data_IF_225761376764
#
_entry.id   IF_225761376764
#
_cell.length_a   1.000
_cell.length_b   1.000
_cell.length_c   1.000
_cell.angle_alpha   90.00
_cell.angle_beta   90.00
_cell.angle_gamma   90.00
#
_symmetry.space_group_name_H-M   'P 1'
#
loop_
_entity.id
_entity.type
_entity.pdbx_description
1 polymer ?
#
# COMPACT_ATOMS: atom_id res chain seq x y z
N UNK A 1 22.48 37.92 -5.51
CA UNK A 1 21.47 38.21 -4.99
C UNK A 1 20.91 38.75 -6.50
N UNK A 2 19.69 38.30 -6.80
CA UNK A 2 18.82 38.53 -7.72
C UNK A 2 17.12 38.35 -6.43
N UNK A 3 16.21 39.56 -6.81
CA UNK A 3 15.25 40.38 -5.97
C UNK A 3 14.00 38.79 -5.89
N UNK A 4 13.41 38.94 -4.92
CA UNK A 4 12.16 38.22 -4.99
C UNK A 4 11.25 39.12 -5.51
N UNK A 5 10.72 39.16 -6.10
CA UNK A 5 9.31 39.52 -6.86
C UNK A 5 7.58 38.90 -5.84
N UNK A 6 7.41 39.05 -4.77
CA UNK A 6 5.91 39.14 -4.70
C UNK A 6 4.86 38.56 -5.56
N UNK A 7 3.62 36.90 -5.38
CA UNK A 7 2.91 36.71 -5.76
C UNK A 7 2.07 37.17 -5.34
N UNK A 8 0.47 37.21 -5.80
CA UNK A 8 0.01 37.28 -4.78
C UNK A 8 -1.63 36.67 -4.61
N UNK A 9 -2.17 36.82 -3.25
CA UNK A 9 -2.66 35.83 -3.04
C UNK A 9 -4.21 35.61 -4.15
N UNK A 10 -4.08 34.61 -4.79
CA UNK A 10 -5.51 34.38 -5.59
C UNK A 10 -5.76 33.02 -5.11
N UNK A 11 -6.80 32.48 -5.01
CA UNK A 11 -7.18 31.28 -4.46
C UNK A 11 -6.96 30.15 -5.58
N UNK A 12 -6.03 29.09 -4.85
CA UNK A 12 -5.89 27.75 -5.98
C UNK A 12 -7.36 26.98 -5.77
N UNK A 13 -7.86 27.22 -6.67
CA UNK A 13 -9.00 25.96 -6.44
C UNK A 13 -8.82 24.91 -7.15
N UNK A 14 -9.07 23.48 -6.07
CA UNK A 14 -8.49 22.43 -6.31
C UNK A 14 -10.02 21.37 -7.25
N UNK A 15 -9.82 21.43 -8.73
CA UNK A 15 -10.44 20.84 -9.81
C UNK A 15 -10.26 19.19 -9.51
N UNK A 16 -11.05 18.45 -9.41
CA UNK A 16 -10.87 17.25 -8.99
C UNK A 16 -10.28 16.87 -10.75
N UNK A 17 -9.45 15.76 -11.01
CA UNK A 17 -9.22 15.44 -12.41
C UNK A 17 -9.71 13.86 -11.93
N UNK A 18 -11.34 13.37 -12.66
CA UNK A 18 -11.16 11.89 -13.08
C UNK A 18 -10.89 11.55 -14.00
N UNK A 19 -9.63 11.24 -14.59
CA UNK A 19 -9.44 10.22 -15.87
C UNK A 19 -10.52 9.39 -16.42
N UNK A 20 -11.22 9.92 -17.06
CA UNK A 20 -12.17 8.50 -17.62
C UNK A 20 -11.24 7.46 -18.24
N UNK A 21 -11.47 6.05 -17.48
CA UNK A 21 -10.13 5.06 -17.81
C UNK A 21 -10.92 4.56 -18.96
N UNK A 22 -10.52 3.96 -20.40
CA UNK A 22 -10.54 3.85 -21.36
C UNK A 22 -11.34 2.37 -21.53
N UNK A 23 -12.31 1.73 -21.95
CA UNK A 23 -12.62 0.29 -21.32
C UNK A 23 -11.61 -0.40 -22.14
N UNK A 24 -11.21 -1.09 -21.43
CA UNK A 24 -10.10 -2.12 -21.74
C UNK A 24 -10.98 -3.21 -22.17
N UNK A 25 -10.77 -3.89 -23.33
CA UNK A 25 -11.75 -5.29 -24.09
C UNK A 25 -10.46 -4.95 -25.44
N UNK A 26 -10.04 -5.98 -25.22
CA UNK A 26 -8.80 -6.41 -26.56
C UNK A 26 -7.64 -6.21 -26.41
N UNK A 27 -6.46 -6.05 -25.27
CA UNK A 27 -5.36 -5.63 -25.59
C UNK A 27 -4.59 -6.82 -24.57
N UNK A 28 -4.01 -7.94 -25.25
CA UNK A 28 -3.76 -9.29 -24.26
C UNK A 28 -3.02 -10.43 -24.96
N UNK A 29 -2.92 -10.07 -26.38
CA UNK A 29 -2.13 -11.14 -27.24
C UNK A 29 -1.15 -10.70 -27.99
N UNK A 30 -0.73 -9.82 -28.07
CA UNK A 30 0.31 -9.64 -28.92
C UNK A 30 1.76 -9.12 -28.02
N UNK A 31 1.57 -8.81 -26.49
CA UNK A 31 3.09 -8.32 -25.92
C UNK A 31 3.59 -9.45 -24.99
N UNK A 32 2.70 -10.51 -25.08
CA UNK A 32 3.59 -11.80 -24.59
C UNK A 32 4.36 -12.58 -25.34
N UNK A 33 5.24 -12.33 -26.66
CA UNK A 33 6.22 -12.99 -27.24
C UNK A 33 7.65 -11.99 -27.24
N UNK A 34 7.07 -10.58 -27.54
CA UNK A 34 8.12 -9.58 -27.25
C UNK A 34 8.96 -9.69 -26.17
N UNK A 35 7.96 -10.14 -24.71
CA UNK A 35 8.65 -10.40 -23.53
C UNK A 35 9.74 -11.32 -23.06
N UNK A 36 9.27 -12.51 -23.95
CA UNK A 36 9.60 -14.23 -23.94
C UNK A 36 10.84 -13.69 -24.83
N UNK A 37 10.82 -13.33 -25.62
CA UNK A 37 12.14 -13.26 -26.17
C UNK A 37 13.22 -12.17 -25.70
N UNK A 38 13.14 -11.50 -24.93
CA UNK A 38 14.50 -10.97 -23.80
C UNK A 38 14.86 -11.62 -22.69
N UNK A 39 14.43 -12.91 -22.53
CA UNK A 39 14.55 -13.46 -21.33
C UNK A 39 15.39 -14.53 -21.47
N UNK A 40 15.99 -15.01 -22.90
CA UNK A 40 16.94 -15.75 -22.94
C UNK A 40 18.29 -15.53 -23.63
N UNK A 41 18.96 -14.82 -23.09
CA UNK A 41 20.71 -14.76 -23.36
C UNK A 41 21.22 -15.03 -21.97
N UNK A 42 21.99 -16.06 -21.73
CA UNK A 42 22.75 -16.00 -20.26
C UNK A 42 24.35 -16.01 -19.91
N UNK A 43 25.04 -15.05 -18.90
CA UNK A 43 25.70 -14.80 -18.62
C UNK A 43 26.06 -13.58 -17.72
N UNK A 44 25.74 -13.42 -16.81
CA UNK A 44 26.36 -12.48 -15.90
C UNK A 44 26.47 -13.13 -14.69
N UNK A 45 27.57 -13.28 -13.89
CA UNK A 45 27.71 -14.03 -12.17
C UNK A 45 27.42 -12.69 -11.51
N UNK A 46 26.24 -13.20 -11.21
CA UNK A 46 25.73 -12.11 -9.77
C UNK A 46 26.10 -12.91 -8.00
N UNK A 47 26.56 -12.22 -7.09
CA UNK A 47 26.51 -12.23 -5.66
C UNK A 47 24.99 -12.66 -4.98
N UNK A 48 25.26 -13.61 -4.32
CA UNK A 48 24.65 -14.60 -3.23
C UNK A 48 23.54 -13.75 -2.87
N UNK A 49 22.97 -12.83 -3.02
CA UNK A 49 21.90 -11.35 -2.70
C UNK A 49 21.22 -11.21 -3.82
N UNK A 50 21.34 -11.48 -4.78
CA UNK A 50 20.68 -11.60 -5.94
C UNK A 50 19.86 -12.94 -6.35
N UNK A 51 20.29 -13.79 -5.91
CA UNK A 51 19.95 -14.92 -5.90
C UNK A 51 18.67 -15.40 -5.05
N UNK A 52 18.70 -15.16 -3.50
CA UNK A 52 17.35 -14.77 -3.08
C UNK A 52 16.38 -14.08 -3.64
N UNK A 53 16.38 -13.05 -4.13
CA UNK A 53 15.92 -12.19 -4.89
C UNK A 53 14.73 -12.75 -6.16
N UNK A 54 15.79 -13.75 -6.97
CA UNK A 54 14.73 -14.39 -7.92
C UNK A 54 14.46 -15.46 -7.42
N UNK A 55 14.49 -16.09 -6.10
CA UNK A 55 13.77 -17.38 -6.03
C UNK A 55 12.55 -16.99 -5.64
N UNK A 56 12.58 -15.34 -4.58
CA UNK A 56 10.89 -15.38 -4.04
C UNK A 56 10.60 -14.70 -5.09
N UNK A 57 10.75 -14.64 -6.13
CA UNK A 57 9.98 -13.92 -7.60
C UNK A 57 9.60 -15.12 -8.23
N UNK A 58 10.03 -16.12 -8.38
CA UNK A 58 9.62 -17.44 -8.61
C UNK A 58 8.37 -17.82 -7.75
N UNK A 59 8.24 -18.07 -6.27
CA UNK A 59 7.55 -18.41 -5.79
C UNK A 59 6.60 -17.67 -5.29
N UNK A 60 6.70 -16.50 -5.66
CA UNK A 60 5.30 -15.30 -5.91
C UNK A 60 4.38 -15.75 -7.12
N UNK A 61 5.26 -15.81 -8.51
CA UNK A 61 4.36 -16.36 -9.36
C UNK A 61 3.95 -18.40 -9.71
N UNK A 62 4.74 -19.02 -8.67
CA UNK A 62 4.19 -19.75 -8.56
C UNK A 62 2.74 -20.02 -7.75
N UNK A 63 2.86 -19.20 -6.36
CA UNK A 63 1.11 -18.58 -5.89
C UNK A 63 0.48 -17.88 -6.74
N UNK A 64 0.85 -17.32 -7.35
CA UNK A 64 -0.39 -16.50 -8.45
C UNK A 64 -0.74 -17.68 -9.36
N UNK A 65 -0.06 -18.25 -9.87
CA UNK A 65 -0.17 -19.52 -10.43
C UNK A 65 -1.39 -20.63 -10.03
N UNK A 66 -0.99 -21.15 -8.72
CA UNK A 66 -1.43 -21.95 -7.98
C UNK A 66 -3.60 -21.74 -7.24
N UNK A 67 -3.44 -20.06 -7.42
CA UNK A 67 -4.51 -19.51 -6.84
C UNK A 67 -5.56 -19.42 -8.49
N UNK A 68 -4.69 -19.37 -9.49
CA UNK A 68 -5.52 -19.76 -10.88
C UNK A 68 -5.92 -21.03 -11.13
N UNK A 69 -5.15 -21.58 -11.08
CA UNK A 69 -5.68 -22.78 -11.40
C UNK A 69 -6.52 -23.36 -10.43
N UNK A 70 -6.41 -22.96 -9.04
CA UNK A 70 -7.31 -23.61 -8.16
C UNK A 70 -8.84 -22.89 -8.44
N UNK A 71 -9.27 -21.41 -8.71
CA UNK A 71 -10.16 -20.72 -9.31
C UNK A 71 -11.02 -21.22 -10.43
N UNK A 72 -10.09 -21.56 -11.17
CA UNK A 72 -11.09 -22.23 -12.35
C UNK A 72 -10.94 -23.43 -12.65
N UNK A 73 -10.51 -24.51 -11.73
CA UNK A 73 -11.08 -25.65 -11.44
C UNK A 73 -12.25 -25.54 -10.67
N UNK A 74 -12.33 -24.79 -9.97
CA UNK A 74 -14.11 -24.37 -8.54
C UNK A 74 -14.96 -24.40 -9.83
N UNK A 75 -14.72 -23.13 -10.52
CA UNK A 75 -15.53 -23.10 -11.58
C UNK A 75 -15.54 -23.93 -12.60
N UNK A 76 -14.96 -24.94 -12.80
CA UNK A 76 -15.03 -26.20 -13.82
C UNK A 76 -16.40 -27.11 -13.49
N UNK A 77 -15.74 -27.21 -11.84
CA UNK A 77 -16.49 -28.29 -10.62
C UNK A 77 -17.63 -27.88 -10.75
N UNK A 78 -18.34 -26.70 -10.28
CA UNK A 78 -19.45 -26.12 -9.76
C UNK A 78 -20.23 -26.44 -11.74
N UNK A 79 -19.75 -25.80 -13.05
CA UNK A 79 -20.63 -26.49 -14.09
C UNK A 79 -20.73 -27.62 -14.32
N UNK A 80 -20.05 -28.54 -13.72
CA UNK A 80 -20.21 -29.93 -13.97
C UNK A 80 -20.97 -30.39 -13.16
N UNK A 81 -21.36 -29.87 -12.07
CA UNK A 81 -22.87 -29.99 -10.98
C UNK A 81 -23.91 -29.23 -11.62
N UNK A 82 -23.85 -27.90 -11.54
CA UNK A 82 -25.09 -27.68 -12.03
C UNK A 82 -25.62 -27.51 -13.07
N UNK A 83 -24.89 -27.70 -14.40
CA UNK A 83 -25.63 -28.00 -15.71
C UNK A 83 -25.99 -28.53 -15.82
N UNK A 84 -26.10 -30.09 -15.74
CA UNK A 84 -26.91 -31.32 -15.43
C UNK A 84 -28.53 -31.16 -14.87
N UNK A 85 -28.08 -30.35 -13.62
CA UNK A 85 -29.13 -30.31 -13.06
C UNK A 85 -30.40 -29.42 -13.38
N UNK A 86 -29.60 -28.54 -14.31
CA UNK A 86 -30.63 -26.94 -14.65
C UNK A 86 -30.70 -27.96 -15.86
N UNK A 87 -30.38 -28.59 -16.90
CA UNK A 87 -31.04 -29.08 -17.98
C UNK A 87 -31.89 -29.97 -17.34
N UNK A 88 -32.08 -31.22 -16.81
CA UNK A 88 -33.24 -31.73 -15.69
C UNK A 88 -34.38 -31.39 -15.99
N UNK A 89 -34.21 -30.08 -14.63
CA UNK A 89 -35.31 -29.52 -14.40
C UNK A 89 -36.09 -28.59 -15.94
N UNK A 90 -35.38 -27.95 -16.63
CA UNK A 90 -35.99 -27.39 -17.77
C UNK A 90 -36.48 -28.54 -18.64
N UNK A 91 -35.99 -30.00 -18.62
CA UNK A 91 -36.77 -30.69 -19.02
C UNK A 91 -38.03 -31.53 -18.58
N UNK A 92 -37.93 -31.70 -17.56
CA UNK A 92 -39.59 -32.09 -16.41
C UNK A 92 -40.47 -30.45 -16.53
N UNK A 93 -39.75 -29.20 -16.49
CA UNK A 93 -41.20 -28.52 -17.32
C UNK A 93 -41.31 -28.28 -18.49
N UNK A 94 -40.66 -28.67 -19.83
CA UNK A 94 -41.08 -29.11 -21.12
C UNK A 94 -41.98 -30.10 -20.92
N UNK A 95 -42.04 -31.16 -20.09
CA UNK A 95 -43.02 -32.45 -20.49
C UNK A 95 -44.05 -32.18 -19.60
N UNK A 96 -44.51 -30.95 -18.88
CA UNK A 96 -46.20 -30.79 -18.26
C UNK A 96 -46.06 -31.53 -17.15
N UNK A 97 -45.35 -32.39 -16.62
CA UNK A 97 -45.13 -32.83 -15.06
C UNK A 97 -45.64 -31.93 -14.18
N UNK A 98 -46.79 -32.36 -12.83
CA UNK A 98 -47.32 -32.01 -11.78
C UNK A 98 -46.04 -31.82 -10.96
N UNK A 99 -45.23 -33.05 -10.92
CA UNK A 99 -44.12 -33.73 -10.47
C UNK A 99 -42.80 -31.97 -10.50
N UNK A 100 -42.88 -31.29 -11.22
CA UNK A 100 -41.74 -30.24 -11.48
C UNK A 100 -42.16 -29.15 -10.44
N UNK A 101 -43.68 -29.00 -9.52
CA UNK A 101 -43.95 -28.09 -8.41
C UNK A 101 -43.06 -28.36 -6.99
N UNK A 102 -43.34 -29.52 -7.14
CA UNK A 102 -42.81 -30.66 -5.78
C UNK A 102 -41.61 -30.54 -5.99
N UNK A 103 -41.01 -30.33 -6.78
CA UNK A 103 -39.30 -30.37 -6.61
C UNK A 103 -38.83 -28.76 -6.64
N UNK A 104 -39.26 -28.37 -7.04
CA UNK A 104 -38.64 -26.71 -7.03
C UNK A 104 -39.20 -25.99 -6.07
N UNK A 105 -40.22 -26.89 -4.80
CA UNK A 105 -40.30 -26.69 -3.40
C UNK A 105 -39.37 -27.12 -2.72
N UNK A 106 -38.65 -28.25 -2.87
CA UNK A 106 -37.51 -29.18 -2.08
C UNK A 106 -36.48 -28.76 -2.23
N UNK A 107 -36.03 -28.09 -3.40
CA UNK A 107 -34.30 -27.84 -4.02
C UNK A 107 -34.16 -26.37 -2.95
N UNK A 108 -34.63 -25.12 -2.62
CA UNK A 108 -34.15 -24.23 -1.44
C UNK A 108 -33.88 -25.10 -0.23
N UNK A 109 -34.68 -25.98 0.21
CA UNK A 109 -34.51 -27.08 1.26
C UNK A 109 -33.65 -27.18 1.52
N UNK A 110 -33.31 -28.80 0.43
CA UNK A 110 -31.88 -28.99 0.66
C UNK A 110 -30.85 -28.23 0.57
N UNK A 111 -30.46 -27.28 -0.42
CA UNK A 111 -29.58 -26.22 -0.44
C UNK A 111 -29.48 -25.87 1.12
N UNK A 112 -30.11 -24.93 1.72
CA UNK A 112 -29.98 -24.75 3.21
C UNK A 112 -29.36 -25.41 4.00
N UNK A 113 -29.92 -26.98 3.85
CA UNK A 113 -29.54 -28.31 4.94
C UNK A 113 -27.92 -28.39 4.30
N UNK A 114 -27.70 -28.16 3.00
CA UNK A 114 -25.90 -28.75 3.08
C UNK A 114 -24.90 -27.56 3.14
N UNK A 115 -25.62 -26.26 2.58
CA UNK A 115 -24.89 -25.12 3.09
C UNK A 115 -25.03 -24.57 4.33
N UNK A 116 -25.74 -25.00 5.18
CA UNK A 116 -26.37 -25.01 6.97
C UNK A 116 -24.76 -25.80 7.35
N UNK A 117 -24.97 -27.24 7.04
CA UNK A 117 -23.64 -28.03 7.48
C UNK A 117 -22.17 -27.95 7.10
N UNK A 118 -22.18 -27.42 5.97
CA UNK A 118 -20.82 -27.07 5.23
C UNK A 118 -20.36 -25.79 6.65
N UNK A 119 -21.12 -25.10 6.69
CA UNK A 119 -20.75 -23.80 7.13
C UNK A 119 -20.21 -24.01 8.69
N UNK A 120 -21.20 -24.92 9.27
CA UNK A 120 -20.91 -25.75 10.89
C UNK A 120 -19.75 -26.16 10.76
N UNK A 121 -19.36 -27.40 9.41
CA UNK A 121 -18.19 -27.66 9.67
C UNK A 121 -17.06 -27.06 9.13
N UNK A 122 -16.90 -25.73 8.75
CA UNK A 122 -15.91 -25.01 8.24
C UNK A 122 -15.71 -23.79 9.91
N UNK A 123 -16.67 -23.61 10.46
CA UNK A 123 -16.29 -22.63 11.65
C UNK A 123 -15.64 -23.75 12.84
N UNK A 124 -16.08 -25.24 12.94
CA UNK A 124 -15.38 -25.82 13.52
C UNK A 124 -14.68 -26.30 13.61
N UNK A 125 -14.12 -26.49 12.15
CA UNK A 125 -12.23 -26.54 11.57
C UNK A 125 -11.73 -24.93 12.17
N UNK A 126 -12.59 -23.72 11.55
CA UNK A 126 -11.38 -22.74 11.96
C UNK A 126 -11.40 -22.49 13.59
N UNK A 127 -12.07 -23.40 14.22
CA UNK A 127 -11.99 -22.49 16.00
C UNK A 127 -11.15 -24.18 16.30
N UNK A 128 -11.37 -25.42 16.29
CA UNK A 128 -10.20 -26.57 16.23
C UNK A 128 -8.74 -25.65 15.33
N UNK A 129 -8.45 -25.03 14.98
CA UNK A 129 -7.23 -24.65 14.61
C UNK A 129 -6.88 -23.14 14.69
N UNK A 130 -7.93 -22.53 15.58
CA UNK A 130 -7.85 -20.77 16.50
C UNK A 130 -6.43 -21.04 16.60
N UNK A 131 -6.14 -21.95 17.24
CA UNK A 131 -4.90 -21.90 18.13
C UNK A 131 -3.39 -22.24 17.30
N UNK A 132 -3.46 -22.63 16.49
CA UNK A 132 -2.60 -22.87 15.08
C UNK A 132 -2.51 -21.41 14.13
N UNK A 133 -3.73 -20.60 13.89
CA UNK A 133 -3.61 -19.60 13.62
C UNK A 133 -2.93 -18.38 14.27
N UNK A 134 -3.59 -18.12 15.54
CA UNK A 134 -3.23 -17.28 16.12
C UNK A 134 -2.04 -18.37 17.67
N UNK A 135 -1.22 -17.80 16.43
CA UNK A 135 0.33 -18.23 16.72
C UNK A 135 1.03 -17.94 18.03
N UNK A 136 0.72 -18.46 19.19
CA UNK A 136 1.35 -18.20 20.43
C UNK A 136 1.87 -16.87 20.40
N UNK A 137 0.83 -15.47 20.60
CA UNK A 137 1.23 -13.87 21.43
C UNK A 137 1.92 -14.33 22.43
N UNK A 138 2.87 -15.06 23.41
CA UNK A 138 3.65 -14.35 24.46
C UNK A 138 3.43 -13.00 24.17
N UNK A 139 2.60 -12.26 25.39
CA UNK A 139 3.21 -11.14 25.21
C UNK A 139 4.22 -10.18 25.83
N UNK A 140 5.04 -9.89 24.91
CA UNK A 140 6.39 -9.27 25.08
C UNK A 140 6.17 -7.95 25.84
N UNK A 141 5.42 -8.28 26.73
CA UNK A 141 5.73 -6.72 27.73
C UNK A 141 7.23 -6.41 28.17
N UNK A 142 7.58 -5.27 27.63
CA UNK A 142 9.36 -4.97 28.08
C UNK A 142 9.04 -4.09 29.67
N UNK A 143 9.10 -5.45 30.19
CA UNK A 143 9.92 -4.95 31.28
C UNK A 143 11.39 -4.36 31.16
N UNK A 144 11.64 -2.98 31.22
CA UNK A 144 12.53 -2.32 31.26
C UNK A 144 13.43 -2.75 32.55
N UNK A 145 13.45 -4.29 32.83
CA UNK A 145 14.53 -4.21 34.00
C UNK A 145 15.62 -4.35 33.58
N UNK A 146 16.65 -3.04 33.38
CA UNK A 146 17.91 -2.83 33.50
C UNK A 146 18.71 -3.52 34.54
N UNK A 147 18.90 -5.15 34.36
CA UNK A 147 20.25 -5.41 34.61
C UNK A 147 20.84 -5.44 33.67
N UNK A 148 22.25 -4.88 33.95
CA UNK A 148 23.10 -4.94 32.92
C UNK A 148 24.10 -5.94 32.79
N UNK A 149 23.92 -6.45 31.83
CA UNK A 149 24.86 -7.54 31.18
C UNK A 149 25.85 -7.37 31.19
N UNK A 150 27.51 -6.93 32.59
CA UNK A 150 28.16 -6.76 32.35
C UNK A 150 29.17 -7.78 31.52
N UNK A 151 29.33 -8.10 30.79
CA UNK A 151 30.53 -8.79 29.26
C UNK A 151 30.70 -7.58 28.39
N UNK A 152 31.87 -7.10 28.12
CA UNK A 152 32.62 -6.51 27.28
C UNK A 152 32.04 -4.55 26.78
N UNK A 153 32.97 -4.00 27.14
CA UNK A 153 33.45 -2.78 26.23
C UNK A 153 32.76 -2.61 24.99
N UNK A 154 32.25 -2.79 24.64
CA UNK A 154 31.51 -2.36 23.69
C UNK A 154 31.37 -1.05 23.35
N UNK A 155 32.13 -0.08 23.21
CA UNK A 155 32.54 1.07 22.53
C UNK A 155 31.64 1.45 21.27
N UNK A 156 30.29 1.59 21.99
CA UNK A 156 29.05 1.85 20.82
C UNK A 156 29.16 3.70 20.90
N UNK A 157 29.97 4.33 19.90
CA UNK A 157 29.99 5.76 20.46
C UNK A 157 28.01 5.63 20.16
N UNK A 158 27.23 5.81 20.78
CA UNK A 158 26.30 6.31 21.15
C UNK A 158 26.56 7.92 20.96
N UNK A 159 26.73 8.36 19.42
CA UNK A 159 26.52 10.03 19.25
C UNK A 159 25.14 9.90 20.04
N UNK A 160 24.95 11.43 21.02
CA UNK A 160 23.83 11.72 21.80
C UNK A 160 23.01 12.05 20.93
N UNK A 161 22.90 11.08 19.62
CA UNK A 161 21.68 11.66 18.99
C UNK A 161 20.38 11.88 19.23
N UNK A 162 19.20 12.58 18.36
CA UNK A 162 17.83 12.72 18.76
C UNK A 162 17.24 12.01 18.67
N UNK A 163 16.42 11.19 19.98
CA UNK A 163 15.61 9.97 19.47
C UNK A 163 14.27 10.43 18.65
N UNK A 164 14.09 10.98 18.45
CA UNK A 164 12.77 11.84 17.43
C UNK A 164 13.54 11.26 15.46
N UNK A 165 14.27 11.87 15.81
CA UNK A 165 15.17 11.25 14.27
C UNK A 165 15.91 9.98 14.09
N UNK A 166 16.44 9.32 15.12
CA UNK A 166 16.15 7.67 15.13
C UNK A 166 15.31 7.34 14.99
N UNK A 167 13.68 7.21 15.24
CA UNK A 167 12.21 6.95 15.48
C UNK A 167 12.11 7.01 13.83
N UNK A 168 12.34 8.15 13.39
CA UNK A 168 11.76 8.34 11.54
C UNK A 168 12.61 7.38 10.44
N UNK A 169 14.01 7.38 11.21
CA UNK A 169 14.63 6.56 10.51
C UNK A 169 14.21 5.05 10.68
N UNK A 170 14.04 4.87 12.02
CA UNK A 170 13.89 3.69 11.95
C UNK A 170 12.54 3.07 11.25
N UNK A 171 11.85 3.91 10.60
CA UNK A 171 10.34 3.52 9.99
C UNK A 171 10.67 3.66 8.54
N UNK A 172 11.64 4.74 8.41
CA UNK A 172 12.00 4.19 6.61
C UNK A 172 12.72 3.50 6.72
N UNK A 173 13.44 2.86 7.24
CA UNK A 173 14.37 1.60 6.96
C UNK A 173 13.30 0.37 7.07
N UNK A 174 12.70 0.25 8.31
CA UNK A 174 11.57 -0.71 8.10
C UNK A 174 10.51 -1.21 6.67
N UNK A 175 10.62 0.16 5.97
CA UNK A 175 9.72 -0.09 4.85
C UNK A 175 10.61 0.10 3.80
N UNK A 176 12.06 0.24 3.96
CA UNK A 176 13.08 0.46 3.01
C UNK A 176 13.02 2.07 2.19
N UNK A 177 12.74 2.88 2.48
CA UNK A 177 12.20 4.38 1.91
C UNK A 177 13.51 4.49 1.14
N UNK A 178 13.75 5.23 0.35
CA UNK A 178 14.79 6.02 -0.45
C UNK A 178 15.67 7.02 0.24
N UNK A 179 14.21 8.00 1.09
CA UNK A 179 14.58 8.90 2.23
C UNK A 179 15.48 8.48 3.52
N UNK A 180 15.67 7.49 3.44
CA UNK A 180 16.09 6.88 5.03
C UNK A 180 17.20 7.86 4.93
N UNK A 181 17.72 7.62 6.72
CA UNK A 181 19.11 8.73 7.29
C UNK A 181 18.81 10.17 7.00
N UNK A 182 17.90 10.36 6.68
CA UNK A 182 17.51 12.10 7.18
C UNK A 182 16.60 12.33 8.00
N UNK A 183 16.50 11.29 9.14
CA UNK A 183 15.85 11.43 10.23
C UNK A 183 16.13 13.02 10.85
N UNK A 184 17.09 12.66 11.02
CA UNK A 184 17.78 14.94 11.93
C UNK A 184 17.10 15.79 10.86
N UNK A 185 16.79 15.66 9.77
CA UNK A 185 16.87 17.03 8.79
C UNK A 185 15.01 17.12 8.53
N UNK A 186 14.31 15.81 9.43
CA UNK A 186 13.33 16.19 9.57
C UNK A 186 12.89 17.16 10.98
N UNK A 187 13.74 16.74 11.65
CA UNK A 187 13.25 16.81 13.24
C UNK A 187 13.91 18.45 12.85
N UNK A 188 14.53 18.83 12.52
CA UNK A 188 15.73 19.95 12.75
C UNK A 188 14.84 20.95 11.91
N UNK A 189 14.18 21.18 10.59
CA UNK A 189 13.39 21.72 9.72
C UNK A 189 11.50 21.97 10.59
N UNK A 190 11.35 20.72 11.16
CA UNK A 190 10.26 20.67 12.00
C UNK A 190 10.24 21.42 13.66
N UNK A 191 11.07 21.50 14.34
CA UNK A 191 12.04 22.67 14.94
C UNK A 191 11.63 24.11 14.82
N UNK A 192 12.62 24.26 14.07
CA UNK A 192 12.94 25.18 12.91
C UNK A 192 11.52 26.06 12.81
N UNK A 193 10.04 25.42 12.54
CA UNK A 193 8.68 25.73 11.44
C UNK A 193 7.38 25.39 12.96
N UNK A 194 7.95 25.10 13.69
CA UNK A 194 7.56 24.54 15.57
C UNK A 194 6.33 24.14 15.01
N UNK A 195 6.51 22.78 14.12
CA UNK A 195 5.24 21.62 13.49
C UNK A 195 6.17 20.27 14.42
N UNK A 196 4.97 19.39 14.19
CA UNK A 196 5.18 18.19 14.62
C UNK A 196 6.49 17.59 14.05
N UNK A 197 7.59 16.91 14.56
CA UNK A 197 9.12 16.48 13.66
C UNK A 197 8.50 15.21 13.19
N UNK A 198 7.33 14.71 13.16
CA UNK A 198 6.46 13.57 12.53
C UNK A 198 6.10 13.81 11.27
N UNK A 199 5.28 14.96 11.06
CA UNK A 199 4.42 15.64 10.25
C UNK A 199 4.83 15.46 8.56
N UNK A 200 5.77 16.17 8.40
CA UNK A 200 6.49 16.01 6.68
C UNK A 200 7.20 14.78 6.63
N UNK A 201 7.64 13.81 7.16
CA UNK A 201 7.83 12.45 6.93
C UNK A 201 6.54 11.53 6.93
N UNK A 202 5.33 11.80 7.38
CA UNK A 202 4.03 11.36 7.06
C UNK A 202 3.66 11.28 5.77
N UNK A 203 3.86 12.88 5.77
CA UNK A 203 3.14 13.14 4.26
C UNK A 203 3.93 12.65 2.64
N UNK A 204 5.48 12.63 3.73
CA UNK A 204 6.19 11.86 2.26
C UNK A 204 5.50 10.57 2.19
N UNK A 205 5.55 9.84 3.43
CA UNK A 205 4.69 8.24 3.04
C UNK A 205 3.01 8.33 2.31
N UNK A 206 2.61 9.52 2.58
CA UNK A 206 1.27 9.23 2.07
C UNK A 206 1.29 9.75 0.42
N UNK A 207 2.36 10.60 -0.30
CA UNK A 207 2.37 11.30 -1.12
C UNK A 207 3.08 10.66 -2.44
N UNK A 208 4.14 10.06 -1.65
CA UNK A 208 4.96 8.98 -2.73
C UNK A 208 5.67 7.90 -2.14
N UNK A 209 4.60 7.00 -1.09
CA UNK A 209 5.40 6.11 -0.19
C UNK A 209 6.98 6.54 0.20
N UNK A 210 6.87 6.96 0.92
CA UNK A 210 8.34 7.58 1.38
C UNK A 210 9.23 7.83 -0.01
N UNK A 211 9.13 8.72 -0.64
CA UNK A 211 10.08 8.93 -2.01
C UNK A 211 10.05 6.98 -2.78
N UNK A 212 9.88 6.41 -3.14
CA UNK A 212 9.23 4.82 -4.03
C UNK A 212 9.36 5.33 -5.28
N UNK A 213 7.68 6.27 -5.19
CA UNK A 213 7.12 6.58 -6.20
C UNK A 213 7.53 8.26 -6.20
N UNK A 214 8.68 8.64 -7.16
CA UNK A 214 8.80 9.89 -7.44
C UNK A 214 8.89 10.27 -9.06
N UNK A 215 8.30 11.54 -9.81
CA UNK A 215 8.31 11.71 -11.05
C UNK A 215 10.23 11.75 -11.30
N UNK A 216 10.25 11.70 -12.38
CA UNK A 216 11.55 11.95 -13.37
C UNK A 216 11.82 12.77 -14.12
N UNK A 217 12.29 13.68 -14.56
CA UNK A 217 11.77 14.39 -15.82
C UNK A 217 13.33 14.70 -16.67
N UNK A 218 13.46 13.99 -17.35
CA UNK A 218 14.56 13.98 -18.73
C UNK A 218 15.47 12.62 -18.24
N UNK A 219 14.98 11.75 -17.59
CA UNK A 219 15.77 10.91 -17.42
C UNK A 219 16.22 10.82 -16.01
N UNK A 220 16.35 12.57 -14.73
CA UNK A 220 16.61 12.49 -13.62
C UNK A 220 15.71 12.29 -12.29
N UNK A 221 15.86 12.42 -11.24
CA UNK A 221 15.54 12.29 -9.89
C UNK A 221 14.72 13.91 -9.81
N UNK A 222 13.25 13.84 -9.46
CA UNK A 222 13.04 15.64 -9.17
C UNK A 222 13.52 16.02 -7.47
N UNK A 223 13.57 15.09 -6.80
CA UNK A 223 13.60 15.31 -4.79
C UNK A 223 12.45 15.44 -4.69
N UNK A 224 11.15 15.62 -5.55
CA UNK A 224 9.84 15.92 -4.81
C UNK A 224 9.24 14.96 -4.57
N UNK A 225 8.93 14.48 -3.55
CA UNK A 225 8.65 13.26 -2.18
C UNK A 225 6.72 13.46 -2.02
N UNK A 226 6.18 14.98 -2.02
CA UNK A 226 5.44 15.49 -1.91
C UNK A 226 4.30 15.97 -2.82
N UNK A 227 4.64 15.75 -4.28
CA UNK A 227 3.67 16.56 -5.03
C UNK A 227 3.48 17.35 -5.17
N UNK A 228 4.69 18.68 -5.28
CA UNK A 228 4.72 19.81 -4.95
C UNK A 228 4.84 20.21 -6.12
N UNK A 229 4.02 21.41 -6.71
CA UNK A 229 4.14 22.09 -7.74
C UNK A 229 3.69 21.19 -8.58
N UNK A 230 3.08 20.50 -8.47
CA UNK A 230 2.45 19.56 -9.92
C UNK A 230 1.60 20.00 -10.62
N UNK A 231 1.49 20.45 -11.96
CA UNK A 231 0.43 20.84 -12.44
C UNK A 231 0.49 20.47 -14.10
N UNK A 232 -0.46 19.78 -14.89
CA UNK A 232 0.18 18.87 -16.33
C UNK A 232 0.75 18.81 -16.07
N UNK A 233 2.12 18.98 -17.32
CA UNK A 233 3.28 18.16 -17.49
C UNK A 233 4.23 18.49 -17.04
N UNK A 234 4.19 20.17 -15.89
CA UNK A 234 4.73 20.69 -15.29
C UNK A 234 4.71 20.12 -13.82
N UNK A 235 6.12 19.58 -13.52
CA UNK A 235 6.54 18.69 -12.14
C UNK A 235 8.08 20.09 -11.95
N UNK A 236 7.43 20.65 -10.45
CA UNK A 236 8.50 21.21 -9.48
C UNK A 236 9.66 20.11 -9.14
N UNK A 237 10.75 21.08 -9.35
CA UNK A 237 12.27 20.00 -8.62
C UNK A 237 12.98 20.95 -7.51
N UNK A 238 13.40 19.67 -6.18
CA UNK A 238 14.11 20.03 -5.70
C UNK A 238 15.82 19.84 -5.88
N UNK A 239 16.72 20.30 -5.52
CA UNK A 239 18.13 20.04 -6.08
C UNK A 239 18.58 19.22 -5.07
N UNK A 240 18.39 18.84 -3.99
CA UNK A 240 18.05 17.76 -2.93
C UNK A 240 16.71 17.40 -2.15
N UNK A 241 16.94 16.16 -0.86
CA UNK A 241 15.65 15.60 -0.61
C UNK A 241 15.75 16.76 0.26
N UNK A 242 16.83 17.20 0.79
CA UNK A 242 16.49 17.88 2.19
C UNK A 242 16.24 19.62 2.06
N UNK A 243 16.31 20.24 0.67
CA UNK A 243 15.04 20.69 0.17
C UNK A 243 13.86 20.91 0.37
N UNK A 244 13.71 19.59 -0.34
CA UNK A 244 12.08 19.44 -0.24
C UNK A 244 11.12 19.24 1.05
N UNK A 245 12.42 18.85 2.26
CA UNK A 245 11.78 18.93 3.94
C UNK A 245 11.70 20.15 4.09
N UNK A 246 12.67 20.94 3.94
CA UNK A 246 12.66 22.32 4.16
C UNK A 246 11.56 23.24 3.37
N UNK A 247 11.27 23.12 2.15
CA UNK A 247 10.16 23.73 1.33
C UNK A 247 8.77 23.51 2.34
N UNK A 248 8.46 21.61 1.95
CA UNK A 248 7.02 21.97 2.37
C UNK A 248 7.10 21.54 4.39
N UNK A 249 8.20 21.55 5.12
CA UNK A 249 8.08 22.24 6.53
C UNK A 249 7.33 23.54 6.72
N UNK A 250 8.19 24.30 6.11
CA UNK A 250 7.83 26.26 5.99
C UNK A 250 6.33 26.09 5.34
N UNK A 251 5.64 25.44 4.33
CA UNK A 251 4.58 25.17 4.11
C UNK A 251 3.35 24.96 4.89
N UNK A 252 3.61 23.68 6.00
CA UNK A 252 2.76 23.58 6.17
C UNK A 252 3.01 24.08 7.96
N UNK A 253 4.09 25.05 8.74
CA UNK A 253 3.64 25.69 8.99
C UNK A 253 2.79 27.42 8.65
N UNK A 254 3.24 27.78 7.81
CA UNK A 254 2.61 28.99 7.00
C UNK A 254 1.41 29.19 6.85
N UNK A 255 0.77 27.74 6.40
CA UNK A 255 -0.66 27.68 6.11
C UNK A 255 -1.64 27.17 7.06
N UNK A 256 -0.91 25.93 8.18
CA UNK A 256 -1.90 25.42 8.98
C UNK A 256 -1.53 25.75 10.70
N UNK A 257 -0.53 25.46 11.09
CA UNK A 257 0.11 25.62 12.22
C UNK A 257 0.29 26.76 12.89
N UNK A 258 0.55 28.04 12.17
CA UNK A 258 0.88 28.95 12.57
C UNK A 258 -0.92 30.07 12.39
N UNK A 259 -1.60 29.23 11.83
CA UNK A 259 -3.25 29.55 11.83
C UNK A 259 -3.84 28.79 12.97
N UNK A 260 -3.57 27.99 13.76
CA UNK A 260 -3.94 26.78 14.79
C UNK A 260 -4.74 25.25 14.24
N UNK A 261 -4.55 25.55 12.92
CA UNK A 261 -4.99 24.08 11.69
C UNK A 261 -3.98 23.41 12.23
N UNK A 262 -4.30 22.60 12.78
CA UNK A 262 -3.12 21.49 13.48
C UNK A 262 -3.69 20.02 13.34
N UNK A 263 -4.77 19.64 12.93
CA UNK A 263 -5.87 18.80 12.68
C UNK A 263 -5.76 18.23 11.06
N UNK A 264 -4.64 16.47 11.37
CA UNK A 264 -4.32 16.36 9.65
C UNK A 264 -5.40 16.14 8.66
N UNK A 265 -7.21 16.43 9.21
CA UNK A 265 -8.25 16.15 8.34
C UNK A 265 -8.49 17.44 8.19
N UNK A 266 -8.20 18.11 9.33
CA UNK A 266 -9.03 20.02 8.18
C UNK A 266 -7.47 20.32 7.54
N UNK A 267 -6.32 20.02 7.99
CA UNK A 267 -5.29 20.21 6.75
C UNK A 267 -5.45 19.94 5.65
N UNK A 268 -5.66 18.14 5.25
CA UNK A 268 -6.41 17.35 4.29
C UNK A 268 -7.27 18.63 3.39
N UNK A 269 -8.26 19.27 3.96
CA UNK A 269 -9.80 20.29 3.19
C UNK A 269 -8.84 21.11 2.46
N UNK A 270 -7.69 21.25 2.91
CA UNK A 270 -6.83 22.58 2.02
C UNK A 270 -5.50 22.23 1.14
N UNK A 271 -5.16 20.60 1.73
CA UNK A 271 -3.69 20.41 1.11
C UNK A 271 -3.66 19.58 -0.28
N UNK A 272 -4.82 18.90 0.04
CA UNK A 272 -5.67 17.73 -1.33
C UNK A 272 -7.01 17.90 -0.70
N UNK A 273 -7.66 19.19 -1.46
CA UNK A 273 -9.29 18.83 -1.21
C UNK A 273 -10.15 17.83 -2.11
N UNK A 274 -9.29 16.95 -2.98
CA UNK A 274 -10.07 16.05 -3.97
C UNK A 274 -10.11 14.77 -2.64
N UNK A 275 -9.02 14.56 -2.07
CA UNK A 275 -9.44 13.34 -0.83
C UNK A 275 -10.16 12.96 0.10
N UNK A 276 -10.92 12.06 -0.01
CA UNK A 276 -12.20 11.98 1.14
C UNK A 276 -12.01 11.13 1.79
N UNK A 277 -11.02 11.44 2.96
CA UNK A 277 -10.19 11.55 4.20
C UNK A 277 -8.88 10.38 4.05
N UNK A 278 -8.83 9.88 3.23
CA UNK A 278 -7.76 9.01 2.89
C UNK A 278 -6.53 9.25 3.21
N UNK A 279 -6.25 10.57 3.12
CA UNK A 279 -4.77 11.37 2.71
C UNK A 279 -4.73 11.61 4.29
N UNK A 280 -5.92 11.82 5.07
CA UNK A 280 -5.80 12.06 6.78
C UNK A 280 -5.31 10.94 7.68
N UNK A 281 -5.80 9.85 6.73
CA UNK A 281 -5.87 8.02 7.70
C UNK A 281 -4.54 8.20 7.50
N UNK A 282 -3.55 8.09 6.67
CA UNK A 282 -2.32 7.73 5.92
C UNK A 282 -1.70 8.51 7.18
N UNK A 283 -1.95 10.28 6.88
CA UNK A 283 -0.80 10.79 7.95
C UNK A 283 -0.88 10.41 9.28
N UNK A 284 -2.25 10.10 10.28
CA UNK A 284 -2.60 9.71 11.19
C UNK A 284 -2.03 8.50 11.37
N UNK A 285 -1.89 7.58 10.53
CA UNK A 285 -1.39 5.98 10.58
C UNK A 285 0.22 5.80 11.23
N UNK A 286 1.20 6.94 10.51
CA UNK A 286 2.23 7.06 10.73
C UNK A 286 2.81 7.34 11.80
#
# INVERSE_FOLDING_TARGET
MPTASKVDNDSITFLGYQKEIPKVSNIWEQDIEEVASVLLEPTITYSTQSTNRFENIKEALNIKKRFLNWYFDTKATLSLFYVPIIKHNLALVKEGASKSVLLTKIIPFWWFGISGVFSIFLTTYALINLDSLVGKVEPKYSTYSSKPKVAGIATQNLESGDARAARINAIFSMYECPIQGKGDVFVKEADKNNIPYWLVASVAFQESTCGKYTPYVNGAPTHNLYGWGVWGDNVAKFDTLDEGIEVVSEYMNKRFYSQGITEPCDIMKVYTPPSQGSWCEGVKFF
#
